data_IF_474084682282
#
_entry.id   IF_474084682282
#
_cell.length_a   1.000
_cell.length_b   1.000
_cell.length_c   1.000
_cell.angle_alpha   90.00
_cell.angle_beta   90.00
_cell.angle_gamma   90.00
#
_symmetry.space_group_name_H-M   'P 1'
#
loop_
_entity.id
_entity.type
_entity.pdbx_description
1 polymer ?
#
# COMPACT_ATOMS: atom_id res chain seq x y z
N UNK A 1 -34.05 -16.67 -15.11
CA UNK A 1 -33.89 -15.29 -14.74
C UNK A 1 -32.98 -14.08 -15.36
N UNK A 2 -33.47 -13.30 -15.90
CA UNK A 2 -32.17 -11.82 -16.45
C UNK A 2 -31.35 -12.08 -15.68
N UNK A 3 -30.05 -12.25 -16.50
CA UNK A 3 -28.75 -11.52 -15.27
C UNK A 3 -28.53 -10.27 -15.41
N UNK A 4 -28.80 -9.52 -14.23
CA UNK A 4 -29.06 -8.39 -14.01
C UNK A 4 -27.85 -8.02 -14.31
N UNK A 5 -27.65 -6.78 -15.00
CA UNK A 5 -26.26 -6.06 -15.35
C UNK A 5 -26.15 -4.57 -14.88
N UNK A 6 -25.32 -4.87 -14.06
CA UNK A 6 -25.58 -3.31 -12.90
C UNK A 6 -24.56 -2.35 -13.37
N UNK A 7 -24.82 -1.20 -13.13
CA UNK A 7 -23.24 -0.27 -13.73
C UNK A 7 -22.20 -0.26 -12.52
N UNK A 8 -21.23 0.21 -12.40
CA UNK A 8 -19.86 0.28 -11.18
C UNK A 8 -20.79 1.19 -9.99
N UNK A 9 -21.84 2.26 -10.01
CA UNK A 9 -22.15 2.47 -8.98
C UNK A 9 -23.10 1.91 -7.91
N UNK A 10 -24.14 0.57 -8.89
CA UNK A 10 -25.13 -0.12 -8.85
C UNK A 10 -24.56 -0.81 -7.95
N UNK A 11 -23.29 -1.69 -8.49
CA UNK A 11 -22.89 -2.71 -8.10
C UNK A 11 -21.97 -2.25 -6.74
N UNK A 12 -21.44 -1.05 -6.67
CA UNK A 12 -21.00 -0.57 -5.51
C UNK A 12 -21.70 -0.46 -4.16
N UNK A 13 -23.04 0.43 -4.59
CA UNK A 13 -24.03 0.10 -3.83
C UNK A 13 -25.13 -1.41 -3.35
N UNK A 14 -25.15 -2.07 -3.97
CA UNK A 14 -26.11 -3.58 -3.94
C UNK A 14 -24.86 -4.39 -3.14
N UNK A 15 -23.09 -4.20 -3.67
CA UNK A 15 -21.94 -4.79 -2.40
C UNK A 15 -22.30 -4.18 -1.40
N UNK A 16 -22.47 -2.98 -1.11
CA UNK A 16 -22.51 -2.28 0.48
C UNK A 16 -23.63 -2.75 1.42
N UNK A 17 -24.99 -2.97 0.83
CA UNK A 17 -25.89 -2.93 1.04
C UNK A 17 -25.93 -4.52 1.63
N UNK A 18 -25.20 -5.62 0.74
CA UNK A 18 -25.28 -6.81 0.56
C UNK A 18 -24.25 -7.66 1.84
N UNK A 19 -22.90 -6.55 2.05
CA UNK A 19 -22.24 -7.22 3.31
C UNK A 19 -22.16 -6.49 4.41
N UNK A 20 -23.35 -5.20 4.69
CA UNK A 20 -23.32 -3.91 5.41
C UNK A 20 -22.29 -3.64 5.68
N UNK A 21 -21.47 -2.89 4.97
CA UNK A 21 -20.21 -2.43 4.84
C UNK A 21 -20.13 -1.72 3.55
N UNK A 22 -19.26 -0.64 3.86
CA UNK A 22 -19.18 0.46 3.08
C UNK A 22 -18.37 -0.18 1.71
N UNK A 23 -18.85 -0.59 0.20
CA UNK A 23 -18.32 -1.24 -0.94
C UNK A 23 -18.49 0.30 -1.79
N UNK A 24 -16.97 0.71 -2.09
CA UNK A 24 -16.73 1.79 -3.34
C UNK A 24 -16.24 1.17 -4.48
N UNK A 25 -16.75 2.14 -5.96
CA UNK A 25 -16.28 1.81 -7.02
C UNK A 25 -15.21 1.41 -7.42
N UNK A 26 -13.91 1.95 -6.80
CA UNK A 26 -12.72 1.67 -6.83
C UNK A 26 -12.60 -0.03 -6.76
N UNK A 27 -13.63 -0.49 -5.68
CA UNK A 27 -13.41 -1.73 -5.00
C UNK A 27 -13.87 -2.74 -5.86
N UNK A 28 -14.68 -2.38 -6.72
CA UNK A 28 -15.46 -2.71 -7.63
C UNK A 28 -14.64 -3.13 -8.51
N UNK A 29 -13.73 -1.99 -9.33
CA UNK A 29 -13.12 -1.83 -10.31
C UNK A 29 -11.58 -2.71 -10.05
N UNK A 30 -11.34 -2.93 -8.59
CA UNK A 30 -9.92 -3.91 -8.56
C UNK A 30 -10.57 -5.47 -9.14
N UNK A 31 -11.24 -5.47 -8.56
CA UNK A 31 -12.36 -6.94 -8.98
C UNK A 31 -12.00 -7.47 -10.81
N UNK A 32 -12.47 -6.21 -11.59
CA UNK A 32 -12.42 -6.19 -12.38
C UNK A 32 -10.98 -6.53 -13.04
N UNK A 33 -9.86 -5.07 -12.74
CA UNK A 33 -8.51 -5.19 -12.61
C UNK A 33 -7.78 -6.43 -12.40
N UNK A 34 -8.19 -7.15 -11.81
CA UNK A 34 -7.29 -9.03 -11.07
C UNK A 34 -8.27 -9.90 -11.86
N UNK A 35 -9.03 -9.46 -12.22
CA UNK A 35 -10.09 -10.63 -13.23
C UNK A 35 -10.58 -11.71 -12.33
N UNK A 36 -11.03 -11.28 -10.83
CA UNK A 36 -11.79 -12.02 -9.87
C UNK A 36 -13.21 -11.69 -10.35
N UNK A 37 -13.89 -11.01 -11.39
CA UNK A 37 -15.09 -10.64 -11.88
C UNK A 37 -14.89 -10.09 -13.21
N UNK A 38 -15.64 -10.49 -14.35
CA UNK A 38 -16.29 -10.41 -15.62
C UNK A 38 -16.52 -8.86 -15.81
N UNK A 39 -15.82 -8.33 -16.51
CA UNK A 39 -15.92 -7.07 -17.19
C UNK A 39 -16.83 -7.07 -18.54
N UNK A 40 -17.84 -6.47 -18.56
CA UNK A 40 -18.96 -6.50 -19.53
C UNK A 40 -19.22 -5.19 -20.07
N UNK A 41 -19.32 -4.71 -21.27
CA UNK A 41 -19.88 -3.42 -22.19
C UNK A 41 -21.47 -3.72 -22.65
N UNK A 42 -21.81 -2.74 -21.98
CA UNK A 42 -23.41 -2.08 -22.73
C UNK A 42 -23.20 -1.82 -24.21
N UNK A 43 -24.35 -1.56 -25.22
CA UNK A 43 -24.45 -0.86 -26.28
C UNK A 43 -24.13 0.87 -26.31
N UNK A 44 -23.91 1.43 -25.46
CA UNK A 44 -23.08 2.37 -25.27
C UNK A 44 -21.68 2.22 -24.92
N UNK A 45 -20.78 1.30 -24.91
CA UNK A 45 -19.66 1.11 -24.41
C UNK A 45 -18.93 1.13 -22.88
N UNK A 46 -20.61 1.15 -22.11
CA UNK A 46 -20.22 1.65 -20.39
C UNK A 46 -19.80 0.22 -19.85
N UNK A 47 -19.37 0.39 -18.67
CA UNK A 47 -18.96 -1.06 -17.98
C UNK A 47 -20.42 -1.45 -17.18
N UNK A 48 -19.83 -2.81 -17.17
CA UNK A 48 -21.00 -3.74 -16.47
C UNK A 48 -20.58 -4.55 -15.83
N UNK A 49 -21.73 -5.09 -14.66
CA UNK A 49 -21.04 -6.09 -14.03
C UNK A 49 -22.43 -7.52 -13.62
N UNK A 50 -21.82 -8.75 -13.69
CA UNK A 50 -23.30 -9.27 -13.84
C UNK A 50 -23.37 -9.61 -12.02
N UNK A 51 -24.61 -9.21 -11.65
CA UNK A 51 -24.84 -9.47 -10.39
C UNK A 51 -24.43 -10.95 -10.06
N UNK A 52 -24.79 -12.14 -10.21
CA UNK A 52 -24.95 -12.98 -9.50
C UNK A 52 -23.03 -13.19 -9.75
N UNK A 53 -22.06 -12.83 -10.26
CA UNK A 53 -20.71 -13.19 -10.24
C UNK A 53 -20.30 -12.30 -9.39
N UNK A 54 -20.79 -11.20 -9.19
CA UNK A 54 -20.44 -10.29 -7.91
C UNK A 54 -20.78 -10.48 -6.72
N UNK A 55 -22.16 -11.38 -6.57
CA UNK A 55 -22.57 -12.20 -5.43
C UNK A 55 -21.88 -13.74 -5.11
N UNK A 56 -21.74 -14.07 -6.22
CA UNK A 56 -20.18 -15.28 -6.37
C UNK A 56 -19.40 -15.05 -5.65
N UNK A 57 -18.52 -14.37 -5.72
CA UNK A 57 -17.43 -13.90 -5.56
C UNK A 57 -17.13 -13.27 -3.42
N UNK A 58 -18.01 -12.77 -3.36
CA UNK A 58 -18.56 -12.35 -1.72
C UNK A 58 -19.07 -13.73 -0.90
N UNK A 59 -19.84 -14.60 -1.30
CA UNK A 59 -20.09 -15.66 -0.87
C UNK A 59 -19.12 -16.28 -0.46
N UNK A 60 -18.05 -16.45 -1.62
CA UNK A 60 -16.52 -17.76 -1.25
C UNK A 60 -15.76 -17.55 -1.01
N UNK A 61 -15.59 -15.71 -0.90
CA UNK A 61 -14.21 -15.20 -0.04
C UNK A 61 -14.83 -14.60 1.18
N UNK A 62 -16.15 -14.14 1.61
CA UNK A 62 -16.61 -13.85 2.87
C UNK A 62 -17.29 -14.69 3.54
N UNK A 63 -18.96 -14.94 3.39
CA UNK A 63 -19.24 -15.47 4.34
C UNK A 63 -19.18 -16.81 4.25
N UNK A 64 -19.39 -17.77 3.36
CA UNK A 64 -18.13 -18.97 3.48
C UNK A 64 -16.92 -19.27 4.52
N UNK A 65 -16.33 -18.36 4.73
CA UNK A 65 -15.16 -17.92 5.51
C UNK A 65 -15.69 -18.35 6.77
N UNK A 66 -16.38 -17.26 7.41
CA UNK A 66 -16.92 -17.39 8.44
C UNK A 66 -17.47 -18.73 8.84
N UNK A 67 -17.97 -19.30 8.26
CA UNK A 67 -19.10 -20.24 8.27
C UNK A 67 -17.86 -21.15 8.63
N UNK A 68 -16.78 -21.92 7.82
CA UNK A 68 -15.69 -22.39 7.74
C UNK A 68 -14.87 -22.33 9.24
N UNK A 69 -14.56 -20.98 9.61
CA UNK A 69 -13.85 -20.80 10.65
C UNK A 69 -14.13 -21.38 12.30
N UNK A 70 -15.96 -21.06 11.84
CA UNK A 70 -16.71 -21.50 13.24
C UNK A 70 -16.85 -22.85 13.17
N UNK A 71 -16.78 -23.74 12.49
CA UNK A 71 -16.65 -24.84 11.98
C UNK A 71 -15.38 -25.96 12.75
N UNK A 72 -14.37 -24.97 12.32
CA UNK A 72 -12.91 -25.61 12.32
C UNK A 72 -12.36 -25.18 14.14
N UNK A 73 -12.61 -23.91 14.08
CA UNK A 73 -12.16 -23.53 15.96
C UNK A 73 -13.15 -23.62 16.87
N UNK A 74 -14.39 -23.93 16.50
CA UNK A 74 -15.55 -23.75 17.64
C UNK A 74 -16.23 -22.95 17.55
N UNK A 75 -17.15 -22.80 18.94
CA UNK A 75 -18.86 -21.86 19.30
C UNK A 75 -18.05 -20.84 20.13
N UNK A 76 -16.63 -20.84 20.61
CA UNK A 76 -15.98 -19.90 21.53
C UNK A 76 -15.42 -19.26 20.52
N UNK A 77 -15.08 -19.32 19.46
CA UNK A 77 -14.38 -18.12 18.54
C UNK A 77 -15.71 -16.62 18.78
N UNK A 78 -14.98 -15.82 19.17
CA UNK A 78 -15.68 -14.17 19.11
C UNK A 78 -15.18 -13.66 17.35
N UNK A 79 -16.29 -13.96 16.70
CA UNK A 79 -16.00 -13.27 15.13
C UNK A 79 -16.04 -11.67 15.40
N UNK A 80 -16.63 -11.42 16.21
CA UNK A 80 -16.22 -9.76 16.74
C UNK A 80 -15.08 -9.10 16.64
N UNK A 81 -14.27 -10.06 16.89
CA UNK A 81 -12.95 -10.01 17.39
C UNK A 81 -11.96 -10.00 15.61
N UNK A 82 -12.71 -10.27 14.99
CA UNK A 82 -11.84 -10.31 13.63
C UNK A 82 -12.50 -9.31 12.42
N UNK A 83 -12.73 -8.07 13.22
CA UNK A 83 -12.69 -6.87 12.42
C UNK A 83 -12.75 -7.18 10.94
N UNK A 84 -13.47 -8.13 10.57
CA UNK A 84 -13.87 -8.02 9.14
C UNK A 84 -14.75 -7.03 8.52
N UNK A 85 -15.95 -6.43 9.58
CA UNK A 85 -16.43 -5.16 8.65
C UNK A 85 -15.42 -4.17 8.54
N UNK A 86 -14.61 -3.94 9.30
CA UNK A 86 -13.42 -2.76 8.99
C UNK A 86 -12.48 -2.61 7.66
N UNK A 87 -12.19 -1.15 7.38
CA UNK A 87 -11.79 -1.62 5.86
C UNK A 87 -10.66 -1.15 6.26
N UNK A 88 -9.13 -1.46 5.13
CA UNK A 88 -7.74 -1.46 6.20
C UNK A 88 -7.72 -0.13 6.38
N UNK A 89 -8.16 1.52 5.78
CA UNK A 89 -7.85 2.30 6.47
C UNK A 89 -8.34 2.65 7.91
N UNK A 90 -9.81 1.96 8.09
CA UNK A 90 -10.12 2.36 9.72
C UNK A 90 -9.13 1.26 10.39
N UNK A 91 -8.67 0.04 9.70
CA UNK A 91 -7.78 -0.67 10.92
C UNK A 91 -5.99 0.03 10.37
N UNK A 92 -6.14 1.05 10.23
CA UNK A 92 -4.80 1.77 10.19
C UNK A 92 -4.70 3.16 10.69
N UNK A 93 -5.91 3.14 11.13
CA UNK A 93 -6.00 4.99 12.02
C UNK A 93 -4.53 5.61 12.90
N UNK A 94 -5.09 7.29 12.13
CA UNK A 94 -3.85 7.98 12.60
C UNK A 94 -2.66 7.50 11.74
N UNK A 95 -1.81 7.32 12.67
CA UNK A 95 0.11 7.01 12.13
C UNK A 95 0.32 5.65 12.51
N UNK A 96 -0.77 4.65 12.24
CA UNK A 96 -0.45 3.51 11.75
C UNK A 96 -0.13 2.91 10.25
N UNK A 97 -0.70 3.85 9.43
CA UNK A 97 -0.12 3.83 7.95
C UNK A 97 1.08 4.94 7.64
N UNK A 98 1.94 5.26 8.73
CA UNK A 98 3.27 5.97 8.22
C UNK A 98 4.17 4.97 7.81
N UNK A 99 4.67 3.29 8.39
CA UNK A 99 5.09 2.86 7.52
C UNK A 99 4.28 1.06 7.60
N UNK A 100 4.05 0.43 6.25
CA UNK A 100 3.91 -1.23 6.41
C UNK A 100 4.36 -1.91 7.04
N UNK A 101 3.86 -2.60 8.02
CA UNK A 101 4.56 -3.14 8.71
C UNK A 101 3.84 -4.72 8.69
N UNK A 102 4.23 -6.07 8.58
CA UNK A 102 3.87 -7.06 8.16
C UNK A 102 3.00 -8.17 9.42
N UNK A 103 3.83 -7.73 10.07
CA UNK A 103 3.36 -8.69 11.40
C UNK A 103 2.44 -7.80 12.65
N UNK A 104 1.68 -6.64 12.16
CA UNK A 104 1.64 -5.33 13.00
C UNK A 104 0.02 -5.82 13.64
N UNK A 105 -0.46 -5.54 14.72
CA UNK A 105 -1.82 -5.59 15.10
C UNK A 105 -2.86 -4.60 14.25
N UNK A 106 -3.95 -4.89 14.34
CA UNK A 106 -4.99 -4.32 13.91
C UNK A 106 -5.16 -3.39 15.35
N UNK A 107 -5.18 -2.07 15.45
CA UNK A 107 -5.47 -0.69 16.23
C UNK A 107 -6.30 -1.24 17.18
N UNK A 108 -8.08 -1.60 16.78
CA UNK A 108 -8.77 -1.85 17.15
C UNK A 108 -8.88 -3.47 18.41
N UNK A 109 -7.96 -4.17 17.67
CA UNK A 109 -7.91 -5.27 18.68
C UNK A 109 -7.26 -5.22 20.31
N UNK A 110 -6.38 -4.15 20.42
CA UNK A 110 -5.49 -3.77 21.13
C UNK A 110 -6.07 -2.68 22.15
N UNK A 111 -7.09 -2.02 21.05
CA UNK A 111 -7.82 -0.86 22.18
C UNK A 111 -8.87 -2.12 22.96
N UNK A 112 -9.12 -2.47 22.27
CA UNK A 112 -10.46 -3.60 23.01
C UNK A 112 -9.44 -4.53 24.28
N UNK A 113 -8.18 -4.72 24.28
CA UNK A 113 -7.68 -4.99 25.68
C UNK A 113 -7.48 -4.02 26.73
N UNK A 114 -6.91 -2.83 26.26
CA UNK A 114 -6.44 -1.86 27.13
C UNK A 114 -7.91 -1.01 27.35
N UNK A 115 -8.99 -0.81 26.90
CA UNK A 115 -10.25 -0.13 27.03
C UNK A 115 -10.30 -0.41 28.06
N UNK A 116 -11.81 0.71 28.57
CA UNK A 116 -12.58 -0.23 29.60
C UNK A 116 -14.07 -0.56 29.18
N UNK A 117 -14.15 -0.63 28.07
CA UNK A 117 -15.74 -1.26 27.73
C UNK A 117 -15.37 -2.81 27.85
N UNK A 118 -16.73 -3.33 28.21
CA UNK A 118 -16.64 -4.62 28.84
C UNK A 118 -17.76 -5.19 27.88
N UNK A 119 -18.20 -6.58 27.62
CA UNK A 119 -19.04 -7.34 26.80
C UNK A 119 -19.16 -8.64 26.87
N UNK A 120 -20.06 -9.58 26.37
CA UNK A 120 -20.12 -10.91 26.57
C UNK A 120 -18.79 -11.69 26.89
N UNK A 121 -17.70 -11.37 26.31
CA UNK A 121 -16.27 -12.13 26.13
C UNK A 121 -15.44 -11.45 27.32
N UNK A 122 -15.45 -9.92 27.28
CA UNK A 122 -14.08 -8.95 27.87
C UNK A 122 -15.32 -8.58 29.13
N UNK A 123 -15.17 -9.74 30.45
CA UNK A 123 -16.26 -9.43 31.68
C UNK A 123 -15.45 -8.53 32.67
N UNK A 124 -13.81 -7.89 32.37
CA UNK A 124 -13.23 -7.43 32.98
C UNK A 124 -12.31 -5.93 32.92
N UNK A 125 -12.09 -4.93 33.38
CA UNK A 125 -11.36 -4.07 33.18
C UNK A 125 -9.78 -4.05 33.57
N UNK A 126 -8.73 -4.34 32.83
CA UNK A 126 -7.77 -4.75 33.15
C UNK A 126 -6.65 -3.46 33.56
N UNK A 127 -7.22 -2.39 32.43
CA UNK A 127 -6.18 -1.14 32.83
C UNK A 127 -6.49 0.19 33.06
N UNK A 128 -6.76 1.08 33.51
CA UNK A 128 -6.88 2.35 33.85
C UNK A 128 -5.90 3.65 33.41
N UNK A 129 -6.29 4.73 33.36
CA UNK A 129 -5.70 5.64 32.66
C UNK A 129 -4.67 5.85 33.69
N UNK A 130 -2.97 6.12 33.36
CA UNK A 130 -1.97 5.89 34.40
C UNK A 130 -0.85 4.92 34.49
N UNK A 131 -1.77 3.86 34.28
CA UNK A 131 -1.42 2.39 34.25
C UNK A 131 -0.13 2.41 33.04
N UNK A 132 0.83 1.34 33.31
CA UNK A 132 2.14 1.12 32.34
C UNK A 132 2.02 -0.11 31.71
N UNK A 133 1.91 -0.10 30.47
CA UNK A 133 1.78 -1.24 29.43
C UNK A 133 3.11 -1.75 29.21
N UNK A 134 3.73 -2.76 29.47
CA UNK A 134 5.29 -3.44 28.51
C UNK A 134 4.61 -4.17 27.44
N UNK A 135 4.99 -3.82 26.68
CA UNK A 135 5.38 -4.66 24.95
C UNK A 135 6.70 -5.16 24.69
N UNK A 136 6.94 -6.47 25.11
CA UNK A 136 8.39 -6.68 25.16
C UNK A 136 8.71 -7.37 23.47
N UNK A 137 7.78 -7.33 22.84
CA UNK A 137 7.84 -7.24 20.92
C UNK A 137 7.23 -6.61 20.28
N UNK A 138 7.44 -4.90 20.41
CA UNK A 138 6.48 -4.05 20.33
C UNK A 138 6.34 -3.97 18.35
N UNK A 139 7.23 -3.95 17.93
CA UNK A 139 7.31 -3.97 16.35
C UNK A 139 7.23 -2.62 15.88
N UNK A 140 6.58 -2.64 15.03
CA UNK A 140 5.92 -0.84 14.62
C UNK A 140 5.22 -0.08 15.97
N UNK A 141 5.05 -0.47 17.12
CA UNK A 141 4.69 -0.18 18.22
C UNK A 141 3.47 0.16 18.02
N UNK A 142 2.36 -0.37 17.63
CA UNK A 142 0.64 -0.49 17.59
C UNK A 142 0.24 -0.90 19.18
N UNK A 143 1.01 -1.49 19.93
CA UNK A 143 0.39 -1.58 22.10
C UNK A 143 0.60 0.10 22.04
N UNK A 144 1.99 0.99 21.96
CA UNK A 144 2.66 2.13 22.42
C UNK A 144 1.78 3.26 22.05
N UNK A 145 1.37 3.14 20.70
CA UNK A 145 0.66 4.18 20.48
C UNK A 145 -1.17 4.15 20.29
N UNK A 146 -1.53 3.00 21.20
CA UNK A 146 -2.63 2.85 21.46
C UNK A 146 -2.97 2.84 22.86
N UNK A 147 -1.67 2.71 23.37
CA UNK A 147 -1.46 2.92 25.03
C UNK A 147 -1.70 4.88 25.19
N UNK A 148 -0.91 5.34 24.36
CA UNK A 148 -0.92 6.62 23.95
C UNK A 148 -2.48 7.74 24.08
N UNK A 149 -3.15 6.81 23.03
CA UNK A 149 -4.45 7.12 22.62
C UNK A 149 -5.43 7.44 23.63
N UNK A 150 -5.29 6.20 24.85
CA UNK A 150 -5.96 6.15 26.18
C UNK A 150 -5.52 6.41 27.48
N UNK A 151 -4.61 7.05 27.42
CA UNK A 151 -3.73 7.98 28.49
C UNK A 151 -2.97 6.55 29.39
N UNK A 152 -2.55 5.78 28.88
CA UNK A 152 -1.71 4.59 29.35
C UNK A 152 -0.08 5.26 29.13
N UNK A 153 0.26 4.57 29.97
CA UNK A 153 2.14 4.73 30.26
C UNK A 153 2.39 3.58 28.98
N UNK A 154 3.61 3.18 28.52
CA UNK A 154 3.57 2.73 27.82
C UNK A 154 5.59 2.32 27.77
N UNK A 155 5.85 1.27 27.70
CA UNK A 155 7.23 0.59 27.51
C UNK A 155 7.35 -0.62 26.59
N UNK A 156 7.94 -0.03 25.68
CA UNK A 156 8.06 -1.24 23.93
C UNK A 156 9.94 -1.79 24.12
N UNK A 157 9.75 -3.05 23.77
CA UNK A 157 11.21 -3.44 23.43
C UNK A 157 11.25 -3.88 22.12
N UNK A 158 11.96 -4.17 21.03
CA UNK A 158 12.19 -4.20 20.21
C UNK A 158 13.96 -4.68 19.53
N UNK A 159 14.10 -5.77 19.08
CA UNK A 159 15.70 -6.12 18.97
C UNK A 159 15.67 -5.11 17.51
N UNK A 160 14.93 -4.61 16.75
CA UNK A 160 15.26 -3.89 15.28
C UNK A 160 15.30 -2.72 15.45
N UNK A 161 16.73 -1.79 15.44
CA UNK A 161 16.84 -0.58 15.84
C UNK A 161 15.69 0.38 14.75
N UNK A 162 15.43 0.07 13.61
CA UNK A 162 14.24 0.30 12.65
C UNK A 162 12.90 0.32 13.11
N UNK A 163 12.18 -0.66 13.66
CA UNK A 163 11.02 -0.59 14.55
C UNK A 163 10.71 0.01 15.66
N UNK A 164 11.99 0.05 16.48
CA UNK A 164 12.12 1.20 17.57
C UNK A 164 12.09 2.57 17.00
N UNK A 165 12.97 3.15 16.15
CA UNK A 165 12.94 4.16 15.42
C UNK A 165 11.18 4.55 14.63
N UNK A 166 10.75 3.82 14.22
CA UNK A 166 9.15 3.75 13.60
C UNK A 166 8.14 4.65 14.86
N UNK A 167 8.49 3.40 15.59
CA UNK A 167 7.81 3.58 17.01
C UNK A 167 7.77 4.89 17.66
N UNK A 168 9.20 5.23 17.82
CA UNK A 168 9.58 6.74 18.29
C UNK A 168 8.79 7.51 17.33
N UNK A 169 8.94 7.63 15.97
CA UNK A 169 8.18 8.64 14.90
C UNK A 169 7.10 8.19 15.10
N UNK A 170 6.14 7.67 15.18
CA UNK A 170 4.66 7.35 15.44
C UNK A 170 3.87 8.47 16.67
N UNK A 171 5.08 8.08 18.68
CA UNK A 171 4.75 8.67 19.39
C UNK A 171 5.68 10.45 19.43
N UNK A 172 6.39 10.89 18.49
CA UNK A 172 6.88 11.96 19.00
C UNK A 172 5.83 13.02 18.52
N UNK A 173 6.20 13.98 19.30
CA UNK A 173 5.84 15.42 18.55
C UNK A 173 6.72 16.25 17.61
N UNK A 174 6.22 16.40 16.44
CA UNK A 174 6.23 17.33 15.76
C UNK A 174 5.89 18.76 15.78
N UNK A 175 6.75 19.52 15.19
CA UNK A 175 6.30 21.14 14.67
C UNK A 175 5.79 21.04 13.78
N UNK A 176 4.72 20.69 12.89
CA UNK A 176 3.81 20.10 11.97
C UNK A 176 4.54 21.35 11.12
N UNK A 177 4.41 22.85 11.00
CA UNK A 177 4.97 23.72 10.19
C UNK A 177 6.37 23.75 9.73
N UNK A 178 7.38 23.40 10.59
CA UNK A 178 8.52 23.18 10.22
C UNK A 178 8.44 21.91 9.04
N UNK A 179 7.77 21.06 9.91
CA UNK A 179 8.00 19.46 9.05
C UNK A 179 7.93 19.33 7.38
N UNK A 180 6.79 20.31 7.79
CA UNK A 180 6.11 20.69 6.39
C UNK A 180 6.49 21.56 5.14
N UNK A 181 7.32 22.88 6.06
CA UNK A 181 8.12 23.65 5.26
C UNK A 181 9.63 23.03 4.81
N UNK A 182 10.11 22.34 5.91
CA UNK A 182 11.83 21.81 5.20
C UNK A 182 11.64 20.35 3.88
N UNK A 183 10.46 19.85 4.07
CA UNK A 183 9.64 19.32 3.32
C UNK A 183 9.90 18.88 2.09
N UNK A 184 9.33 20.15 1.81
CA UNK A 184 8.69 21.32 0.61
C UNK A 184 9.94 21.76 -0.11
N UNK A 185 11.23 22.50 1.08
CA UNK A 185 12.07 22.79 0.36
C UNK A 185 12.93 21.79 -0.36
N UNK A 186 13.42 20.81 0.50
CA UNK A 186 13.85 19.81 0.17
C UNK A 186 13.66 18.76 -1.44
N UNK A 187 12.11 18.76 -0.98
CA UNK A 187 11.49 18.72 -2.36
C UNK A 187 11.36 19.66 -3.49
N UNK A 188 11.72 20.98 -3.04
CA UNK A 188 12.08 21.85 -4.58
C UNK A 188 13.47 21.89 -4.81
N UNK A 189 14.32 21.66 -4.02
CA UNK A 189 15.78 21.62 -4.30
C UNK A 189 15.77 20.44 -5.37
N UNK A 190 15.29 19.44 -4.85
CA UNK A 190 15.79 17.73 -5.73
C UNK A 190 14.85 17.69 -6.68
N UNK A 191 14.04 18.85 -7.04
CA UNK A 191 13.37 18.80 -8.30
C UNK A 191 14.17 19.83 -9.10
N UNK A 192 14.56 20.72 -8.95
CA UNK A 192 15.72 21.99 -9.12
C UNK A 192 16.75 20.94 -9.81
N UNK A 193 17.92 20.16 -9.32
CA UNK A 193 18.28 19.47 -9.30
C UNK A 193 18.37 18.15 -9.88
N UNK A 194 17.05 17.36 -10.27
CA UNK A 194 16.19 16.54 -11.46
C UNK A 194 16.39 17.48 -12.54
N UNK A 195 15.84 18.42 -12.75
CA UNK A 195 15.11 19.15 -13.98
C UNK A 195 16.46 19.96 -14.65
N UNK A 196 17.58 20.23 -14.05
CA UNK A 196 19.09 20.02 -14.49
C UNK A 196 19.96 19.47 -15.11
N UNK A 197 19.64 18.26 -14.69
CA UNK A 197 20.75 16.93 -14.61
C UNK A 197 19.82 16.17 -16.34
N UNK A 198 18.51 15.98 -15.87
CA UNK A 198 17.82 14.82 -16.23
C UNK A 198 16.28 15.86 -17.57
N UNK A 199 16.41 15.11 -18.78
CA UNK A 199 15.24 15.41 -19.78
C UNK A 199 14.05 15.04 -19.90
N UNK A 200 13.10 15.12 -19.43
CA UNK A 200 11.47 14.75 -19.06
C UNK A 200 11.21 14.63 -20.15
N UNK A 201 11.72 14.63 -21.68
CA UNK A 201 10.99 14.54 -22.80
C UNK A 201 11.22 13.20 -22.90
N UNK A 202 12.02 12.49 -22.33
CA UNK A 202 12.94 11.22 -22.32
C UNK A 202 12.01 10.16 -21.48
N UNK A 203 11.83 10.40 -20.38
CA UNK A 203 10.74 9.78 -19.40
C UNK A 203 8.96 9.72 -20.32
N UNK A 204 8.72 10.82 -20.78
CA UNK A 204 7.55 11.03 -21.42
C UNK A 204 7.67 10.32 -22.63
N UNK A 205 8.72 10.22 -23.06
CA UNK A 205 8.33 9.01 -25.22
C UNK A 205 8.74 7.72 -24.14
N UNK A 206 9.58 6.97 -23.22
CA UNK A 206 9.52 6.08 -22.65
C UNK A 206 8.51 5.88 -22.09
N UNK A 207 7.72 6.27 -21.09
CA UNK A 207 6.19 6.01 -20.25
C UNK A 207 5.21 5.74 -22.25
N UNK A 208 5.34 6.58 -23.13
CA UNK A 208 4.32 6.64 -23.97
C UNK A 208 4.94 4.96 -25.12
N UNK A 209 6.06 4.97 -25.38
CA UNK A 209 6.36 3.79 -25.79
C UNK A 209 5.84 2.34 -24.96
N UNK A 210 5.98 2.03 -24.53
CA UNK A 210 5.99 1.51 -22.52
C UNK A 210 4.05 1.23 -22.73
N UNK A 211 3.56 2.09 -22.83
CA UNK A 211 2.15 2.42 -22.94
C UNK A 211 1.41 1.67 -24.27
N UNK A 212 2.15 1.84 -25.21
CA UNK A 212 1.59 1.25 -26.58
C UNK A 212 2.07 -0.20 -26.41
N UNK A 213 3.39 -0.49 -25.93
CA UNK A 213 3.62 -1.68 -26.05
C UNK A 213 3.02 -2.76 -24.96
N UNK A 214 2.33 -2.02 -24.10
CA UNK A 214 1.25 -2.93 -23.00
C UNK A 214 0.60 -2.93 -23.33
N UNK A 215 -0.42 -2.33 -24.15
CA UNK A 215 -1.75 -2.27 -25.00
C UNK A 215 -1.38 -3.65 -25.90
N UNK A 216 -0.60 -3.64 -26.49
CA UNK A 216 -0.41 -5.24 -27.68
C UNK A 216 0.37 -6.16 -27.02
N UNK A 217 0.66 -6.41 -25.88
CA UNK A 217 1.57 -7.44 -25.39
C UNK A 217 1.25 -7.99 -24.25
N UNK A 218 0.62 -6.82 -23.18
CA UNK A 218 -0.17 -7.34 -21.98
C UNK A 218 -1.55 -6.45 -21.87
N UNK A 219 -2.79 -7.03 -22.70
CA UNK A 219 -3.91 -6.28 -22.85
C UNK A 219 -4.90 -6.70 -21.31
N UNK A 220 -5.33 -5.57 -20.49
CA UNK A 220 -5.41 -5.70 -19.03
C UNK A 220 -6.85 -5.87 -18.90
N UNK A 221 -7.90 -6.52 -19.12
CA UNK A 221 -7.57 -8.08 -18.12
C UNK A 221 -7.34 -9.39 -19.21
N UNK A 222 -7.08 -9.33 -20.37
CA UNK A 222 -6.99 -10.93 -21.01
C UNK A 222 -5.74 -11.20 -20.74
N UNK A 223 -4.56 -10.65 -20.45
CA UNK A 223 -3.34 -11.44 -20.53
C UNK A 223 -3.06 -12.00 -19.12
N UNK A 224 -4.26 -11.23 -17.90
CA UNK A 224 -4.14 -11.72 -16.63
C UNK A 224 -4.93 -13.02 -16.68
N UNK A 225 -5.98 -13.01 -17.62
CA UNK A 225 -6.96 -14.36 -17.70
C UNK A 225 -5.96 -15.56 -18.45
N UNK A 226 -5.24 -15.53 -19.16
CA UNK A 226 -4.68 -16.34 -20.17
C UNK A 226 -3.76 -17.14 -19.24
N UNK A 227 -2.81 -15.85 -18.01
CA UNK A 227 -2.07 -16.54 -17.01
C UNK A 227 -2.80 -17.50 -16.09
N UNK A 228 -3.82 -17.00 -15.78
CA UNK A 228 -4.46 -17.68 -14.77
C UNK A 228 -4.91 -18.91 -15.40
N UNK A 229 -5.14 -19.33 -16.47
CA UNK A 229 -5.76 -21.06 -17.32
C UNK A 229 -4.29 -21.67 -17.67
N UNK A 230 -3.39 -21.32 -17.32
CA UNK A 230 -1.63 -21.43 -17.86
C UNK A 230 -1.71 -21.76 -19.57
N UNK A 231 -2.59 -20.54 -19.69
CA UNK A 231 -1.93 -20.43 -21.50
C UNK A 231 -0.96 -19.65 -21.89
N UNK A 232 -0.52 -19.45 -20.27
CA UNK A 232 0.89 -18.24 -21.01
C UNK A 232 1.48 -18.85 -19.67
N UNK A 233 2.73 -18.97 -19.75
CA UNK A 233 3.83 -18.81 -18.50
C UNK A 233 4.27 -17.52 -18.02
N UNK A 234 3.64 -16.42 -17.23
CA UNK A 234 4.19 -15.34 -17.09
C UNK A 234 5.43 -14.82 -17.12
N UNK A 235 6.32 -15.37 -16.43
CA UNK A 235 7.58 -15.38 -16.15
C UNK A 235 8.49 -15.33 -17.87
N UNK A 236 8.54 -16.55 -18.20
CA UNK A 236 8.96 -16.56 -19.46
C UNK A 236 8.38 -15.46 -20.68
N UNK A 237 7.17 -15.62 -20.53
CA UNK A 237 6.49 -14.47 -21.64
C UNK A 237 6.70 -13.33 -21.19
N UNK A 238 6.81 -12.79 -19.80
CA UNK A 238 7.61 -11.68 -19.56
C UNK A 238 8.72 -11.10 -20.19
N UNK A 239 10.00 -12.07 -19.95
CA UNK A 239 11.31 -12.04 -20.14
C UNK A 239 11.49 -12.01 -21.67
N UNK A 240 10.52 -12.72 -22.69
CA UNK A 240 10.87 -12.48 -23.80
C UNK A 240 10.40 -11.06 -24.36
N UNK A 241 9.37 -10.51 -23.92
CA UNK A 241 8.69 -9.15 -24.26
C UNK A 241 9.91 -8.26 -23.64
N UNK A 242 10.41 -8.24 -23.21
CA UNK A 242 11.29 -7.20 -22.36
C UNK A 242 12.19 -7.41 -22.83
N UNK A 243 13.07 -8.43 -23.81
CA UNK A 243 14.51 -9.08 -24.57
C UNK A 243 13.51 -8.08 -25.95
N UNK A 244 12.90 -8.27 -26.71
CA UNK A 244 11.57 -7.44 -27.68
C UNK A 244 12.08 -5.92 -27.22
N UNK A 245 10.96 -5.48 -26.11
CA UNK A 245 11.17 -4.19 -26.18
C UNK A 245 12.41 -3.68 -26.19
N UNK A 246 13.29 -4.03 -25.60
CA UNK A 246 14.96 -3.30 -24.92
C UNK A 246 15.53 -2.98 -26.76
N UNK A 247 15.36 -4.14 -27.69
CA UNK A 247 15.59 -4.29 -28.90
C UNK A 247 14.88 -3.46 -29.80
N UNK A 248 13.55 -3.11 -30.11
CA UNK A 248 13.07 -2.45 -30.45
C UNK A 248 13.69 -0.81 -30.65
N UNK A 249 13.79 -0.61 -28.84
CA UNK A 249 13.61 0.46 -28.70
C UNK A 249 15.48 1.01 -28.18
N UNK A 250 16.20 0.09 -29.29
CA UNK A 250 17.86 0.08 -28.45
C UNK A 250 18.13 2.07 -28.98
N UNK A 251 17.89 2.35 -30.29
CA UNK A 251 17.98 3.65 -30.29
C UNK A 251 17.97 4.72 -29.36
N UNK A 252 16.59 4.51 -28.99
CA UNK A 252 16.09 5.14 -28.35
C UNK A 252 16.70 5.30 -26.82
N UNK A 253 17.56 4.23 -25.93
CA UNK A 253 18.49 4.16 -24.92
C UNK A 253 19.52 4.74 -24.89
N UNK A 254 20.37 4.49 -26.54
CA UNK A 254 21.79 5.31 -26.61
C UNK A 254 21.42 6.88 -26.04
N UNK A 255 20.67 7.59 -26.20
CA UNK A 255 20.25 9.11 -25.44
C UNK A 255 20.44 9.52 -24.46
N UNK A 256 20.21 8.00 -23.40
CA UNK A 256 20.58 8.15 -21.98
C UNK A 256 19.85 9.15 -20.77
N UNK A 257 18.86 10.14 -21.28
CA UNK A 257 17.79 10.96 -20.54
C UNK A 257 19.03 12.07 -19.72
N UNK A 258 20.45 11.75 -20.11
CA UNK A 258 21.01 12.68 -19.05
C UNK A 258 21.86 14.20 -19.96
N UNK A 259 21.56 15.26 -19.33
CA UNK A 259 21.74 16.55 -20.03
C UNK A 259 22.90 17.15 -19.81
N UNK A 260 22.99 17.01 -18.25
CA UNK A 260 24.51 17.46 -17.83
C UNK A 260 25.58 16.24 -17.03
N UNK A 261 26.27 15.82 -17.62
CA UNK A 261 27.04 14.72 -16.97
C UNK A 261 27.65 15.15 -16.08
N UNK A 262 28.48 16.52 -15.51
CA UNK A 262 29.18 17.29 -15.18
C UNK A 262 28.92 17.16 -13.70
N UNK A 263 27.13 16.93 -13.24
CA UNK A 263 26.61 17.85 -12.32
C UNK A 263 26.17 16.32 -11.12
N UNK A 264 26.66 15.06 -12.22
CA UNK A 264 26.10 13.49 -11.34
C UNK A 264 26.86 13.39 -10.39
N UNK A 265 26.26 12.87 -9.17
CA UNK A 265 26.39 12.41 -7.84
C UNK A 265 27.19 11.16 -7.63
N UNK A 266 28.08 11.01 -7.59
CA UNK A 266 29.16 9.71 -7.11
C UNK A 266 28.26 8.75 -6.31
N UNK A 267 28.04 7.80 -7.33
CA UNK A 267 27.32 6.25 -6.87
C UNK A 267 28.24 5.55 -5.94
N UNK A 268 29.05 5.51 -5.90
CA UNK A 268 30.14 4.55 -5.07
C UNK A 268 29.96 3.76 -4.14
N UNK A 269 28.98 4.33 -3.45
CA UNK A 269 28.74 3.98 -2.36
C UNK A 269 26.76 3.70 -1.90
N UNK A 270 26.59 3.86 -3.13
CA UNK A 270 25.29 3.05 -2.78
C UNK A 270 25.36 1.61 -3.16
N UNK A 271 24.24 0.97 -2.51
CA UNK A 271 23.85 -0.35 -2.59
C UNK A 271 23.55 -1.02 -4.24
N UNK A 272 24.26 -2.23 -4.27
CA UNK A 272 24.23 -2.94 -5.41
C UNK A 272 22.33 -3.44 -5.96
N UNK A 273 21.41 -3.35 -4.78
CA UNK A 273 20.47 -3.51 -4.71
C UNK A 273 19.64 -2.45 -5.59
N UNK A 274 20.10 -1.22 -5.03
CA UNK A 274 19.27 0.23 -5.53
C UNK A 274 20.10 0.35 -7.24
N UNK A 275 21.13 -0.01 -7.47
CA UNK A 275 21.53 -0.03 -8.98
C UNK A 275 20.32 -1.16 -10.13
N UNK A 276 20.07 -2.29 -9.20
CA UNK A 276 18.92 -3.44 -10.08
C UNK A 276 17.99 -3.08 -10.04
N UNK A 277 17.61 -2.08 -8.90
CA UNK A 277 15.67 -1.80 -9.03
C UNK A 277 15.73 -0.30 -9.90
N UNK A 278 16.39 0.49 -9.58
CA UNK A 278 16.29 2.10 -10.13
C UNK A 278 16.77 2.53 -11.18
N UNK A 279 16.18 3.41 -12.15
CA UNK A 279 16.94 4.27 -13.17
C UNK A 279 18.05 5.42 -12.45
N UNK A 280 18.92 5.82 -13.58
CA UNK A 280 19.93 6.28 -12.92
C UNK A 280 19.37 7.90 -12.29
N UNK A 281 18.37 8.54 -13.24
CA UNK A 281 18.15 9.54 -12.87
C UNK A 281 16.88 9.00 -11.46
N UNK A 282 16.07 8.43 -11.05
CA UNK A 282 15.71 7.79 -9.59
C UNK A 282 16.88 7.62 -8.75
N UNK A 283 17.95 7.08 -8.84
CA UNK A 283 19.33 7.10 -7.96
C UNK A 283 19.92 8.23 -7.47
N UNK A 284 20.11 9.24 -8.95
CA UNK A 284 20.59 10.72 -8.35
C UNK A 284 19.64 11.18 -7.71
N UNK A 285 18.34 11.56 -7.98
CA UNK A 285 17.74 12.25 -7.25
C UNK A 285 17.29 11.86 -5.74
N UNK A 286 17.20 10.17 -5.63
CA UNK A 286 17.28 9.97 -4.62
C UNK A 286 18.57 10.59 -3.59
N UNK A 287 19.70 10.27 -4.05
CA UNK A 287 20.92 10.42 -3.58
C UNK A 287 21.25 12.09 -3.05
N UNK A 288 20.50 12.33 -3.75
CA UNK A 288 20.63 14.43 -3.81
C UNK A 288 19.32 14.48 -2.54
N UNK A 289 18.59 13.47 -2.46
CA UNK A 289 17.36 14.01 -1.78
C UNK A 289 18.04 13.52 -0.27
N UNK A 290 18.64 12.17 0.23
CA UNK A 290 19.42 11.85 1.11
C UNK A 290 20.45 12.96 1.73
N UNK A 291 21.24 13.36 0.79
CA UNK A 291 22.09 14.34 1.33
C UNK A 291 21.65 15.52 1.86
N UNK A 292 20.11 16.22 1.16
CA UNK A 292 19.09 17.08 2.10
C UNK A 292 18.87 16.99 3.41
N UNK A 293 18.39 15.87 3.29
CA UNK A 293 18.24 15.03 4.95
C UNK A 293 19.06 15.14 5.82
N UNK A 294 20.18 14.49 5.43
CA UNK A 294 21.70 14.36 6.37
C UNK A 294 22.00 15.90 6.80
N UNK A 295 21.66 16.97 6.04
CA UNK A 295 21.76 18.05 6.62
C UNK A 295 21.01 18.63 7.31
N UNK A 296 20.17 18.08 7.60
CA UNK A 296 19.16 19.08 8.51
C UNK A 296 19.36 18.83 9.63
N UNK A 297 19.42 19.78 10.58
CA UNK A 297 20.04 19.95 11.99
C UNK A 297 18.71 19.39 12.98
N UNK A 298 17.84 19.98 12.76
CA UNK A 298 16.41 19.28 13.63
C UNK A 298 16.49 17.83 13.59
N UNK A 299 17.07 16.78 14.74
CA UNK A 299 17.13 15.11 14.69
C UNK A 299 16.00 14.87 14.47
N UNK A 300 14.93 15.78 15.04
CA UNK A 300 13.34 14.69 15.29
C UNK A 300 13.08 14.80 13.77
N UNK A 301 12.83 16.19 13.26
CA UNK A 301 12.51 16.40 11.60
C UNK A 301 13.53 15.50 10.75
N UNK A 302 14.57 14.73 11.02
CA UNK A 302 15.27 14.53 10.29
C UNK A 302 14.82 12.77 10.57
N UNK A 303 14.82 12.45 11.17
CA UNK A 303 14.19 10.84 11.97
C UNK A 303 13.22 10.84 11.55
N UNK A 304 12.19 11.60 11.06
CA UNK A 304 10.62 11.54 10.20
C UNK A 304 10.34 11.42 8.59
N UNK A 305 12.01 12.27 7.91
CA UNK A 305 11.60 12.37 6.69
C UNK A 305 12.84 11.04 6.27
#
# INVERSE_FOLDING_TARGET
MSQELLSLGQASQWASDYLDRPVTTSNISYLIQYAKIKKYLDEEKKIKIKLNELKKYYDEHLVKKEESWKSQLGDDLNWGLSFSNLRESDTTKHVHRLHPYKGKFIPQLVEYFLDSHLNDYKKQIFFKEGNTILDPFMGSGTTLVQSSELGLHSIGIDISDFNCMISRVKLDEYDIFKLSYTLKNILSQTINFSNKVFDDSFDLELKERLSDFNKKYFPNPEFKRKVHKGEIEEEEYGEEKLKQFLKENKKFFEKNGTKDKTILLDEKKMSSFLSKWFSKRVRQELFYYLKLIENEKDEKIKNIM
#
